data_IF_760948655818
#
_entry.id   IF_760948655818
#
_cell.length_a   1.000
_cell.length_b   1.000
_cell.length_c   1.000
_cell.angle_alpha   90.00
_cell.angle_beta   90.00
_cell.angle_gamma   90.00
#
_symmetry.space_group_name_H-M   'P 1'
#
loop_
_entity.id
_entity.type
_entity.pdbx_description
1 polymer ?
#
# COMPACT_ATOMS: atom_id res chain seq x y z
N UNK A 1 -14.21 15.20 2.93
CA UNK A 1 -14.61 13.84 2.19
C UNK A 1 -13.69 13.73 1.30
N UNK A 2 -12.49 12.98 1.40
CA UNK A 2 -11.75 12.32 0.66
C UNK A 2 -12.15 12.08 -0.55
N UNK A 3 -11.41 12.90 -1.51
CA UNK A 3 -12.08 12.72 -2.89
C UNK A 3 -11.07 11.82 -3.89
N UNK A 4 -11.31 10.46 -4.49
CA UNK A 4 -10.40 9.58 -5.12
C UNK A 4 -9.17 10.05 -5.97
N UNK A 5 -7.90 9.88 -6.03
CA UNK A 5 -6.96 10.25 -6.93
C UNK A 5 -7.58 10.80 -8.11
N UNK A 6 -6.99 11.42 -9.36
CA UNK A 6 -7.26 11.89 -10.18
C UNK A 6 -5.78 11.10 -11.16
N UNK A 7 -6.36 10.42 -11.64
CA UNK A 7 -5.81 9.62 -12.76
C UNK A 7 -5.84 9.84 -14.23
N UNK A 8 -5.90 10.93 -14.24
CA UNK A 8 -5.84 11.00 -15.87
C UNK A 8 -4.46 11.63 -16.35
N UNK A 9 -4.23 10.93 -17.69
CA UNK A 9 -2.85 11.53 -18.67
C UNK A 9 -2.78 12.90 -17.96
N UNK A 10 -0.91 12.71 -18.27
CA UNK A 10 -0.17 13.89 -17.33
C UNK A 10 0.01 14.17 -16.19
N UNK A 11 -0.76 13.89 -14.95
CA UNK A 11 -0.68 14.32 -13.96
C UNK A 11 0.56 12.83 -13.79
N UNK A 12 1.75 13.94 -12.95
CA UNK A 12 2.66 12.71 -12.08
C UNK A 12 2.35 12.07 -10.77
N UNK A 13 2.14 10.89 -10.74
CA UNK A 13 2.23 10.27 -9.60
C UNK A 13 3.06 11.09 -8.14
N UNK A 14 1.58 11.08 -6.95
CA UNK A 14 2.45 11.60 -5.73
C UNK A 14 2.89 10.44 -5.17
N UNK A 15 4.14 10.84 -4.24
CA UNK A 15 4.83 9.56 -3.81
C UNK A 15 4.78 10.96 -2.34
N UNK A 16 4.04 10.89 -0.99
CA UNK A 16 3.93 11.11 0.47
C UNK A 16 5.74 10.19 1.35
N UNK A 17 6.40 10.88 1.24
CA UNK A 17 7.08 11.05 2.56
C UNK A 17 6.83 11.52 3.70
N UNK A 18 7.12 10.03 5.01
CA UNK A 18 6.37 10.44 5.89
C UNK A 18 7.63 9.40 7.20
N UNK A 19 8.19 11.04 7.79
CA UNK A 19 8.69 10.18 9.26
C UNK A 19 7.92 10.13 10.21
N UNK A 20 8.64 8.96 10.71
CA UNK A 20 7.57 8.08 12.02
C UNK A 20 6.46 7.98 11.73
N UNK A 21 6.60 7.35 10.24
CA UNK A 21 5.17 7.06 9.92
C UNK A 21 4.60 5.65 10.60
N UNK A 22 3.42 5.53 10.93
CA UNK A 22 2.42 3.87 11.47
C UNK A 22 1.85 3.29 10.66
N UNK A 23 2.44 2.41 9.68
CA UNK A 23 1.44 1.69 9.15
C UNK A 23 0.03 1.02 9.81
N UNK A 24 -0.99 1.41 9.77
CA UNK A 24 -1.90 0.18 10.74
C UNK A 24 -2.34 -0.92 9.49
N UNK A 25 -2.46 -2.09 10.27
CA UNK A 25 -3.23 -3.25 8.90
C UNK A 25 -4.65 -3.40 9.29
N UNK A 26 -5.21 -3.90 9.10
CA UNK A 26 -6.96 -4.51 8.73
C UNK A 26 -6.85 -5.09 10.26
N UNK A 27 -7.51 -4.96 10.96
CA UNK A 27 -8.18 -5.72 12.29
C UNK A 27 -7.90 -7.27 12.09
N UNK A 28 -7.64 -8.27 13.19
CA UNK A 28 -7.45 -9.56 12.75
C UNK A 28 -8.86 -10.31 12.82
N UNK A 29 -10.13 -9.66 13.42
CA UNK A 29 -11.22 -9.62 13.80
C UNK A 29 -12.71 -9.45 12.42
N UNK A 30 -11.70 -8.64 11.40
CA UNK A 30 -12.22 -8.73 10.65
C UNK A 30 -11.57 -9.71 9.30
N UNK A 31 -12.97 -10.13 8.73
CA UNK A 31 -13.02 -11.92 7.48
C UNK A 31 -12.40 -11.11 6.34
N UNK A 32 -12.01 -9.65 5.99
CA UNK A 32 -12.07 -8.89 4.90
C UNK A 32 -13.23 -8.62 4.32
N UNK A 33 -14.14 -8.49 4.75
CA UNK A 33 -15.50 -7.63 4.50
C UNK A 33 -15.82 -6.51 5.22
N UNK A 34 -15.92 -5.54 4.20
CA UNK A 34 -15.88 -4.20 4.12
C UNK A 34 -16.58 -3.48 5.62
N UNK A 35 -16.15 -2.75 6.41
CA UNK A 35 -15.12 -1.46 6.16
C UNK A 35 -13.69 -1.86 5.96
N UNK A 36 -12.85 -2.08 5.10
CA UNK A 36 -11.26 -2.18 5.42
C UNK A 36 -10.60 -0.96 6.50
N UNK A 37 -10.64 -0.97 7.83
CA UNK A 37 -10.21 0.30 8.35
C UNK A 37 -8.37 -0.35 8.70
N UNK A 38 -7.77 0.52 7.38
CA UNK A 38 -6.22 0.54 7.17
C UNK A 38 -5.70 0.96 6.61
N UNK A 39 -4.52 1.60 6.60
CA UNK A 39 -3.89 3.19 6.04
C UNK A 39 -2.51 3.69 6.69
N UNK A 40 -2.03 4.57 6.82
CA UNK A 40 -0.27 4.97 7.23
C UNK A 40 -1.05 6.13 7.47
N UNK A 41 -0.95 6.11 8.96
CA UNK A 41 -0.56 7.33 10.06
C UNK A 41 0.47 8.22 9.73
N UNK A 42 0.62 9.41 10.14
CA UNK A 42 2.04 10.13 10.34
C UNK A 42 2.36 10.64 11.71
N UNK A 43 3.09 11.34 12.46
CA UNK A 43 3.76 11.20 13.41
C UNK A 43 3.02 11.84 14.62
N UNK A 44 1.49 12.69 13.52
CA UNK A 44 0.67 13.28 14.33
C UNK A 44 -0.93 12.38 14.44
N UNK A 45 -0.45 11.42 14.06
CA UNK A 45 -1.81 10.49 14.26
C UNK A 45 -3.11 10.97 13.10
N UNK A 46 -2.58 11.64 12.04
CA UNK A 46 -3.12 11.71 11.15
C UNK A 46 -3.24 10.75 9.71
N UNK A 47 -4.32 10.20 8.86
CA UNK A 47 -4.42 9.83 8.12
C UNK A 47 -3.81 10.87 6.98
N UNK A 48 -2.64 9.83 6.38
CA UNK A 48 -1.90 9.95 5.02
C UNK A 48 -3.03 9.57 3.93
N UNK A 49 -3.64 10.82 2.89
CA UNK A 49 -4.62 10.31 1.85
C UNK A 49 -4.05 8.96 0.86
N UNK A 50 -2.95 9.33 0.68
CA UNK A 50 -2.08 8.52 -0.56
C UNK A 50 -2.26 7.07 -0.03
N UNK A 51 -2.29 6.67 1.02
CA UNK A 51 -2.47 5.19 1.42
C UNK A 51 -3.74 4.58 1.43
N UNK A 52 -4.46 5.14 0.99
CA UNK A 52 -6.21 5.18 0.74
C UNK A 52 -6.20 4.02 -0.51
N UNK A 53 -6.95 3.05 -0.30
CA UNK A 53 -7.02 1.71 -1.75
C UNK A 53 -8.47 2.60 -2.05
N UNK A 54 -8.47 2.86 -3.26
CA UNK A 54 -9.65 3.47 -3.79
C UNK A 54 -10.30 2.35 -5.15
N UNK A 55 -11.74 2.01 -5.35
CA UNK A 55 -12.14 1.29 -6.13
C UNK A 55 -13.50 1.94 -6.50
N UNK A 56 -13.99 1.72 -7.50
CA UNK A 56 -14.69 2.26 -8.16
C UNK A 56 -15.39 3.57 -7.71
N UNK A 57 -14.15 4.53 -7.42
CA UNK A 57 -14.52 5.98 -7.04
C UNK A 57 -14.96 6.16 -5.77
N UNK A 58 -15.00 5.25 -5.20
CA UNK A 58 -14.81 5.07 -3.90
C UNK A 58 -13.73 4.41 -3.19
N UNK A 59 -13.34 5.27 -1.88
CA UNK A 59 -12.71 4.59 -0.36
C UNK A 59 -12.82 3.40 -0.17
N UNK A 60 -12.65 2.43 -0.77
CA UNK A 60 -11.80 0.90 -0.17
C UNK A 60 -12.19 0.62 0.93
N UNK A 61 -10.46 1.21 1.56
CA UNK A 61 -10.11 1.13 3.21
C UNK A 61 -10.43 2.97 3.43
N UNK A 62 -11.08 2.39 4.75
CA UNK A 62 -11.03 3.66 5.48
C UNK A 62 -10.09 3.79 6.23
N UNK A 63 -10.49 4.84 6.58
CA UNK A 63 -9.27 5.87 8.12
C UNK A 63 -9.29 4.46 9.15
N UNK A 64 -7.88 4.07 9.96
CA UNK A 64 -7.69 3.17 10.72
C UNK A 64 -8.40 3.48 12.08
N UNK A 65 -8.57 3.04 12.79
CA UNK A 65 -8.46 2.83 14.34
C UNK A 65 -7.10 3.71 14.72
N UNK A 66 -6.71 4.83 15.21
CA UNK A 66 -5.69 5.15 15.52
C UNK A 66 -5.39 4.26 17.16
N UNK A 67 -3.96 3.45 16.97
CA UNK A 67 -3.65 2.30 17.89
C UNK A 67 -3.25 3.07 19.43
N UNK A 68 -3.23 2.60 20.35
CA UNK A 68 -2.53 2.98 21.31
C UNK A 68 -0.86 2.84 21.05
N UNK A 69 -0.16 3.61 22.11
CA UNK A 69 1.45 3.68 21.96
C UNK A 69 2.02 2.19 21.86
N UNK A 70 1.34 1.81 23.02
CA UNK A 70 1.40 0.09 23.54
C UNK A 70 1.68 -1.05 22.77
N UNK A 71 0.59 -0.82 21.22
CA UNK A 71 -0.04 -1.49 20.50
C UNK A 71 0.98 -1.51 18.88
N UNK A 72 1.93 -0.16 18.86
CA UNK A 72 2.20 -0.19 18.18
C UNK A 72 4.11 -0.83 18.43
N UNK A 73 4.21 -1.48 17.30
CA UNK A 73 5.89 -1.92 17.17
C UNK A 73 6.41 -1.10 16.80
N UNK A 74 7.86 -1.05 16.72
CA UNK A 74 8.78 0.15 16.11
C UNK A 74 9.85 -0.50 15.69
N UNK A 75 9.99 -0.61 14.13
CA UNK A 75 11.34 -1.08 13.11
C UNK A 75 11.87 0.06 12.98
N UNK A 76 13.17 -0.08 12.97
CA UNK A 76 13.79 0.89 12.01
C UNK A 76 13.95 0.70 10.73
N UNK A 77 14.21 1.77 9.95
CA UNK A 77 14.30 2.01 8.60
C UNK A 77 13.10 2.30 7.70
N UNK A 78 13.66 2.80 6.50
CA UNK A 78 12.96 3.18 5.63
C UNK A 78 12.15 2.33 4.05
N UNK A 79 11.08 2.25 4.57
CA UNK A 79 10.12 1.59 3.94
C UNK A 79 8.89 2.09 2.75
N UNK A 80 8.82 1.55 1.87
CA UNK A 80 7.54 1.71 0.91
C UNK A 80 6.25 1.18 1.12
N UNK A 81 5.66 2.03 1.31
CA UNK A 81 3.80 1.13 1.66
C UNK A 81 3.74 0.46 0.47
N UNK A 82 3.04 -0.60 0.33
CA UNK A 82 2.48 -1.06 -1.41
C UNK A 82 0.98 -1.11 -1.10
N UNK A 83 0.41 -0.83 -0.13
CA UNK A 83 -1.36 -1.25 -0.15
C UNK A 83 -1.66 -2.40 0.68
N UNK A 84 -2.70 -2.67 0.10
CA UNK A 84 -3.39 -4.28 0.36
C UNK A 84 -2.96 -5.42 -0.55
N UNK A 85 -2.80 -6.20 0.14
CA UNK A 85 -2.41 -7.28 -0.51
C UNK A 85 -3.44 -8.43 -0.74
N UNK A 86 -4.03 -8.54 -1.57
CA UNK A 86 -5.03 -9.82 -2.20
C UNK A 86 -4.41 -10.81 -2.72
N UNK A 87 -4.93 -11.89 -2.24
CA UNK A 87 -4.70 -13.40 -2.25
C UNK A 87 -5.37 -13.93 -3.59
N UNK A 88 -6.10 -13.31 -4.47
CA UNK A 88 -7.21 -14.10 -5.55
C UNK A 88 -6.13 -12.70 -6.35
N UNK A 89 -5.76 -14.06 -7.87
CA UNK A 89 -4.38 -13.32 -9.01
C UNK A 89 -5.25 -11.99 -9.80
N UNK A 90 -6.32 -11.94 -10.04
CA UNK A 90 -6.98 -10.63 -10.74
C UNK A 90 -6.98 -9.39 -9.78
N UNK A 91 -6.91 -9.71 -8.48
CA UNK A 91 -6.84 -8.63 -7.72
C UNK A 91 -5.46 -8.64 -7.11
N UNK A 92 -4.52 -9.09 -7.41
CA UNK A 92 -3.59 -8.86 -7.10
C UNK A 92 -2.79 -8.43 -7.69
N UNK A 93 -2.87 -8.53 -9.14
CA UNK A 93 -2.45 -8.32 -10.49
C UNK A 93 -2.49 -6.84 -10.46
N UNK A 94 -4.07 -6.16 -10.11
CA UNK A 94 -4.16 -4.63 -10.19
C UNK A 94 -4.63 -3.79 -9.15
N UNK A 95 -4.68 -4.40 -8.10
CA UNK A 95 -4.66 -3.71 -6.92
C UNK A 95 -3.60 -3.69 -5.73
N UNK A 96 -2.66 -5.16 -6.21
CA UNK A 96 -1.84 -5.37 -4.82
C UNK A 96 -0.25 -4.69 -5.34
N UNK A 97 -0.62 -4.49 -6.73
CA UNK A 97 0.60 -3.47 -7.65
C UNK A 97 0.55 -2.65 -7.91
N UNK A 98 -0.47 -1.71 -7.55
CA UNK A 98 -0.87 -0.64 -8.22
C UNK A 98 -0.06 0.63 -7.50
N UNK A 99 0.80 0.91 -6.23
CA UNK A 99 1.67 1.52 -6.14
C UNK A 99 3.24 1.11 -5.92
N UNK A 100 3.58 -0.29 -6.76
CA UNK A 100 4.90 -0.73 -7.13
C UNK A 100 5.38 0.17 -8.24
N UNK A 101 4.67 1.40 -8.94
CA UNK A 101 5.67 2.04 -9.61
C UNK A 101 6.47 2.84 -9.49
N UNK A 102 6.20 3.39 -7.78
CA UNK A 102 7.17 4.23 -7.51
C UNK A 102 8.13 3.71 -6.82
N UNK A 103 8.53 2.05 -6.80
CA UNK A 103 9.73 1.51 -6.32
C UNK A 103 10.85 1.81 -7.13
N UNK A 104 11.30 2.53 -8.60
CA UNK A 104 12.11 3.02 -9.59
C UNK A 104 12.28 4.52 -9.39
N UNK A 105 11.66 5.19 -8.77
CA UNK A 105 11.18 6.34 -8.72
C UNK A 105 11.61 6.91 -7.50
N UNK A 106 11.84 6.47 -6.20
CA UNK A 106 12.66 6.44 -5.21
C UNK A 106 14.34 7.19 -5.34
N UNK A 107 14.57 8.00 -4.54
CA UNK A 107 16.02 8.18 -4.77
C UNK A 107 17.02 7.31 -4.00
N UNK A 108 16.66 7.40 -2.78
CA UNK A 108 16.69 6.71 -2.04
C UNK A 108 16.40 5.31 -1.91
N UNK A 109 17.89 4.36 -1.22
CA UNK A 109 17.37 2.73 -1.04
C UNK A 109 16.61 2.53 -0.14
N UNK A 110 15.30 1.79 -0.09
CA UNK A 110 14.84 1.46 0.67
C UNK A 110 14.83 -0.23 1.13
N UNK A 111 14.66 -0.35 2.61
CA UNK A 111 15.08 -1.60 2.91
C UNK A 111 13.93 -2.78 2.89
N UNK A 112 12.95 -2.23 2.90
CA UNK A 112 11.85 -3.10 2.94
C UNK A 112 10.56 -2.55 1.79
N UNK A 113 9.91 -3.56 1.20
CA UNK A 113 8.22 -3.01 0.27
C UNK A 113 7.01 -4.16 1.41
N UNK A 114 6.26 -3.22 1.78
CA UNK A 114 5.57 -3.71 2.99
C UNK A 114 3.54 -3.75 2.50
N UNK A 115 3.30 -4.48 2.40
CA UNK A 115 2.11 -4.82 2.37
C UNK A 115 1.33 -4.72 3.58
N UNK A 116 -0.80 -4.48 3.96
CA UNK A 116 -0.81 -4.97 4.36
C UNK A 116 -2.17 -6.01 3.73
N UNK A 117 -2.13 -7.36 4.49
CA UNK A 117 -3.58 -8.45 3.82
C UNK A 117 -4.70 -7.85 4.25
N UNK A 118 -5.07 -8.13 3.04
CA UNK A 118 -6.76 -7.89 3.26
C UNK A 118 -7.31 -9.27 3.88
N UNK A 119 -6.93 -10.24 4.27
CA UNK A 119 -7.21 -11.65 4.64
C UNK A 119 -5.68 -11.83 5.28
N UNK A 120 -6.22 -11.72 6.88
CA UNK A 120 -5.18 -12.75 7.83
C UNK A 120 -5.05 -14.15 7.80
N UNK A 121 -5.53 -14.89 7.01
CA UNK A 121 -5.36 -16.12 6.65
C UNK A 121 -4.24 -16.70 5.95
N UNK A 122 -3.37 -17.16 6.19
CA UNK A 122 -2.37 -17.12 5.08
C UNK A 122 -1.42 -16.66 4.22
N UNK A 123 -1.10 -15.46 5.12
CA UNK A 123 -0.58 -13.97 4.86
C UNK A 123 0.75 -14.44 3.77
N UNK A 124 1.41 -15.07 4.55
CA UNK A 124 2.49 -15.71 3.82
C UNK A 124 2.75 -16.33 2.77
N UNK A 125 1.71 -17.61 3.00
CA UNK A 125 1.57 -18.30 1.38
C UNK A 125 1.28 -17.23 0.14
N UNK A 126 0.63 -16.17 0.37
CA UNK A 126 0.15 -15.18 -0.59
C UNK A 126 1.27 -14.62 -0.85
N UNK A 127 1.94 -13.47 -0.09
CA UNK A 127 3.28 -13.44 0.09
C UNK A 127 4.16 -14.06 -1.22
N UNK A 128 4.58 -15.42 -0.48
CA UNK A 128 5.38 -16.07 -1.56
C UNK A 128 4.75 -16.78 -2.58
N UNK A 129 4.06 -16.69 -2.82
CA UNK A 129 3.44 -17.33 -4.24
C UNK A 129 3.50 -15.83 -5.33
N UNK A 130 3.30 -15.04 -4.73
CA UNK A 130 3.88 -13.55 -5.79
C UNK A 130 5.10 -13.22 -5.84
N UNK A 131 5.87 -13.44 -4.72
CA UNK A 131 7.00 -12.80 -5.04
C UNK A 131 7.72 -12.73 -5.56
N UNK A 132 8.04 -14.19 -6.56
CA UNK A 132 8.51 -14.39 -7.67
C UNK A 132 7.94 -13.24 -9.01
N UNK A 133 6.64 -13.57 -9.09
CA UNK A 133 6.06 -12.04 -10.13
C UNK A 133 6.44 -10.44 -9.57
N UNK A 134 6.67 -9.99 -8.51
CA UNK A 134 7.06 -9.12 -8.03
C UNK A 134 8.98 -9.16 -8.25
N UNK A 135 9.49 -9.99 -8.69
CA UNK A 135 10.88 -9.67 -8.66
C UNK A 135 10.91 -9.40 -10.26
N UNK A 136 10.40 -10.50 -11.27
CA UNK A 136 10.07 -9.60 -12.20
C UNK A 136 9.46 -8.51 -12.80
N UNK A 137 9.25 -7.59 -12.21
CA UNK A 137 8.93 -6.24 -12.07
C UNK A 137 10.19 -5.62 -11.43
N UNK A 138 11.27 -6.47 -11.03
CA UNK A 138 12.25 -5.51 -10.81
C UNK A 138 12.44 -5.11 -9.40
N UNK A 139 11.19 -5.33 -8.27
CA UNK A 139 11.33 -5.23 -6.71
C UNK A 139 12.58 -6.16 -6.63
N UNK A 140 13.37 -5.58 -5.97
CA UNK A 140 14.67 -6.28 -5.48
C UNK A 140 14.46 -6.49 -3.67
N UNK A 141 14.05 -5.04 -3.04
CA UNK A 141 14.08 -5.15 -1.89
C UNK A 141 13.40 -6.31 -0.84
N UNK A 142 13.27 -6.25 0.09
CA UNK A 142 12.68 -7.12 0.87
C UNK A 142 10.94 -7.43 0.85
N UNK A 143 10.03 -8.15 1.17
CA UNK A 143 8.63 -7.94 0.92
C UNK A 143 8.17 -8.84 2.16
N UNK A 144 7.52 -8.05 2.72
CA UNK A 144 6.67 -8.34 4.16
C UNK A 144 5.17 -7.93 4.14
N UNK A 145 4.14 -8.21 5.05
CA UNK A 145 3.54 -8.57 5.37
C UNK A 145 3.51 -7.99 6.72
N UNK A 146 2.66 -6.72 7.31
CA UNK A 146 2.60 -6.28 8.43
C UNK A 146 0.77 -6.90 9.17
N UNK A 147 1.25 -7.30 10.37
CA UNK A 147 0.01 -7.75 11.23
C UNK A 147 -0.75 -6.88 12.33
N UNK A 148 0.24 -6.39 12.49
CA UNK A 148 0.16 -5.09 13.77
C UNK A 148 0.29 -3.56 13.38
N UNK A 149 -0.08 -2.97 14.07
CA UNK A 149 0.60 -1.23 14.09
C UNK A 149 1.58 -1.67 13.95
N UNK A 150 3.06 -0.55 12.85
CA UNK A 150 4.16 -0.67 13.02
C UNK A 150 4.71 0.69 12.68
N UNK A 151 5.50 1.24 13.81
CA UNK A 151 6.28 2.49 13.48
C UNK A 151 7.38 2.49 12.51
N UNK A 152 7.33 2.84 11.11
CA UNK A 152 9.34 2.92 10.56
C UNK A 152 9.71 4.92 10.79
N UNK A 153 11.16 4.77 10.52
CA UNK A 153 11.75 5.94 10.64
C UNK A 153 11.06 6.34 9.31
N UNK A 154 11.09 6.15 8.28
CA UNK A 154 10.84 6.72 6.70
C UNK A 154 9.82 5.67 6.62
N UNK A 155 8.42 6.11 5.65
CA UNK A 155 7.54 5.32 4.94
C UNK A 155 7.39 6.19 3.72
N UNK A 156 7.51 5.61 2.50
CA UNK A 156 7.27 6.21 1.36
C UNK A 156 6.08 5.55 1.11
N UNK A 157 4.99 6.65 0.82
CA UNK A 157 3.52 6.07 0.23
C UNK A 157 3.19 6.70 -0.86
N UNK A 158 3.28 6.11 -2.00
CA UNK A 158 2.71 6.09 -3.55
C UNK A 158 1.36 6.14 -3.26
N UNK A 159 0.80 7.29 -3.91
CA UNK A 159 -0.75 7.20 -4.66
C UNK A 159 -0.65 6.06 -5.71
N UNK A 160 -2.24 5.29 -5.44
CA UNK A 160 -2.57 4.36 -6.02
C UNK A 160 -2.56 4.68 -7.70
N UNK A 161 -1.86 4.13 -8.25
CA UNK A 161 -1.18 4.63 -9.87
C UNK A 161 -2.42 3.75 -10.93
N UNK A 162 -3.21 2.74 -10.51
CA UNK A 162 -4.57 2.07 -10.94
C UNK A 162 -5.43 1.64 -9.72
N UNK A 163 -6.91 1.67 -10.84
CA UNK A 163 -7.74 1.58 -9.55
C UNK A 163 -9.04 0.81 -10.75
N UNK A 164 -9.68 -0.23 -10.42
CA UNK A 164 -10.73 -1.21 -11.16
C UNK A 164 -11.89 -0.79 -11.01
N UNK A 165 -13.13 -0.71 -11.65
CA UNK A 165 -14.21 -0.34 -12.57
C UNK A 165 -13.72 0.81 -12.94
N UNK A 166 -14.71 2.18 -12.62
CA UNK A 166 -14.85 3.25 -12.98
C UNK A 166 -13.67 4.17 -12.98
N UNK A 167 -12.12 3.48 -12.36
CA UNK A 167 -10.46 4.25 -12.47
C UNK A 167 -9.82 3.19 -13.32
N UNK A 168 -10.24 3.17 -14.18
CA UNK A 168 -9.65 2.21 -15.54
C UNK A 168 -8.06 3.22 -16.32
N UNK A 169 -8.27 4.25 -16.04
CA UNK A 169 -6.91 5.03 -16.29
C UNK A 169 -6.35 5.25 -15.26
N UNK A 170 -4.91 4.59 -15.23
CA UNK A 170 -4.01 4.11 -14.76
C UNK A 170 -3.09 5.74 -14.94
N UNK A 171 -2.12 6.17 -14.20
CA UNK A 171 -1.06 6.97 -14.35
C UNK A 171 0.13 6.32 -15.03
N UNK A 172 0.52 7.67 -15.96
CA UNK A 172 1.51 7.19 -16.84
C UNK A 172 2.68 6.58 -16.44
N UNK A 173 3.33 6.15 -15.39
CA UNK A 173 4.06 5.78 -14.43
C UNK A 173 3.74 4.29 -13.70
N UNK A 174 2.64 3.96 -13.75
CA UNK A 174 2.26 2.83 -13.30
C UNK A 174 1.90 2.11 -15.17
N UNK A 175 1.48 2.50 -15.82
CA UNK A 175 1.33 1.95 -17.25
C UNK A 175 3.17 1.70 -17.87
N UNK A 176 4.13 2.44 -17.42
CA UNK A 176 5.46 2.30 -18.01
C UNK A 176 5.74 1.08 -17.08
N UNK A 177 5.68 1.36 -15.71
CA UNK A 177 5.94 0.15 -14.88
C UNK A 177 5.64 -1.11 -15.38
N UNK A 178 4.24 -1.25 -15.59
CA UNK A 178 3.62 -2.81 -16.37
C UNK A 178 4.02 -3.25 -17.85
N UNK A 179 4.54 -2.38 -18.05
CA UNK A 179 5.45 -2.39 -19.59
C UNK A 179 6.39 -2.97 -19.42
N UNK A 180 7.34 -3.47 -18.65
CA UNK A 180 8.67 -3.93 -18.20
C UNK A 180 9.00 -5.32 -17.62
#
# INVERSE_FOLDING_TARGET
MTQPPDLSLGRPGIIREVENGVIVPIPNDNDGVQPLNSGVLDAQGQLVEESITWRDGRAFSLPPRQPAEGEIETRPGRVMFAGLMFGHFGHFLVESTARLWAYERLEEKIDAVVFVPKVQRRIDHVLNVYTPFMRLLGIEAPLFNIETPVRFDHVHVPQQGFGMFGMIEGLPEYREFMRT
#
